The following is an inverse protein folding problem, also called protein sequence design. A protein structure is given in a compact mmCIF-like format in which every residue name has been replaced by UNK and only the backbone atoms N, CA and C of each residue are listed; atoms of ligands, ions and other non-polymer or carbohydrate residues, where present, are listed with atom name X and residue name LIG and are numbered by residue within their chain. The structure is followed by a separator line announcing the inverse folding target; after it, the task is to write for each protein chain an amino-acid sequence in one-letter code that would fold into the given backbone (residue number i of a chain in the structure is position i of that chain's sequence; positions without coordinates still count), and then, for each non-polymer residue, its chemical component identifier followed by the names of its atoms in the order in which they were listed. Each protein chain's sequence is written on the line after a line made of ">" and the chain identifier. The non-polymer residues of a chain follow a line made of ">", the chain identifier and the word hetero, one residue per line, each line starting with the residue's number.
data_IF_309815258304
#
_entry.id   IF_309815258304
#
_cell.length_a   1.000
_cell.length_b   1.000
_cell.length_c   1.000
_cell.angle_alpha   90.00
_cell.angle_beta   90.00
_cell.angle_gamma   90.00
#
_symmetry.space_group_name_H-M   'P 1'
#
loop_
_entity.id
_entity.type
_entity.pdbx_description
1 polymer ?
#
# COMPACT_ATOMS: atom_id res chain seq x y z
N UNK A 1 -10.99 -17.65 26.65
CA UNK A 1 -11.67 -18.93 25.57
C UNK A 1 -12.71 -17.77 25.35
N UNK A 2 -13.37 -16.35 25.58
CA UNK A 2 -14.14 -15.55 25.20
C UNK A 2 -13.88 -14.74 24.18
N UNK A 3 -12.82 -14.20 23.97
CA UNK A 3 -12.06 -13.59 22.60
C UNK A 3 -12.12 -14.32 21.14
N UNK A 4 -12.02 -15.60 21.36
CA UNK A 4 -12.26 -16.85 20.02
C UNK A 4 -13.99 -16.37 19.91
N UNK A 5 -14.71 -15.96 20.45
CA UNK A 5 -16.32 -16.26 20.28
C UNK A 5 -16.48 -14.81 19.58
N UNK A 6 -16.09 -13.50 20.05
CA UNK A 6 -16.20 -12.66 19.70
C UNK A 6 -15.59 -12.21 17.99
N UNK A 7 -14.37 -12.89 17.70
CA UNK A 7 -13.60 -12.96 16.60
C UNK A 7 -14.64 -13.56 15.37
N UNK A 8 -14.98 -14.51 15.99
CA UNK A 8 -15.94 -15.79 15.67
C UNK A 8 -17.51 -14.87 14.78
N UNK A 9 -18.21 -13.82 15.61
CA UNK A 9 -19.41 -13.13 15.42
C UNK A 9 -19.20 -12.13 14.96
N UNK A 10 -18.08 -11.46 15.00
CA UNK A 10 -17.49 -10.44 14.13
C UNK A 10 -17.18 -11.09 12.58
N UNK A 11 -16.73 -12.19 12.00
CA UNK A 11 -16.71 -12.81 11.16
C UNK A 11 -17.96 -12.99 10.62
N UNK A 12 -18.97 -13.71 11.02
CA UNK A 12 -20.25 -14.16 10.62
C UNK A 12 -21.31 -12.72 10.31
N UNK A 13 -20.95 -11.97 11.08
CA UNK A 13 -21.32 -10.42 10.62
C UNK A 13 -21.21 -9.88 9.09
N UNK A 14 -19.93 -10.02 8.75
CA UNK A 14 -19.13 -9.40 7.50
C UNK A 14 -19.73 -10.78 6.35
N UNK A 15 -19.63 -11.51 6.67
CA UNK A 15 -20.21 -12.85 5.63
C UNK A 15 -21.52 -12.83 4.67
N UNK A 16 -23.27 -12.09 6.01
CA UNK A 16 -23.81 -11.94 5.76
C UNK A 16 -23.97 -10.60 4.98
N UNK A 17 -23.39 -9.62 5.37
CA UNK A 17 -24.23 -8.97 4.72
C UNK A 17 -22.98 -8.55 3.17
N UNK A 18 -21.86 -9.66 2.93
CA UNK A 18 -21.47 -9.87 1.61
C UNK A 18 -21.96 -10.68 0.73
N UNK A 19 -22.93 -11.47 1.40
CA UNK A 19 -23.82 -12.55 0.81
C UNK A 19 -24.97 -12.05 0.28
N UNK A 20 -25.63 -10.67 0.94
CA UNK A 20 -27.17 -10.22 0.50
C UNK A 20 -27.22 -9.15 -0.46
N UNK A 21 -25.62 -8.52 -0.05
CA UNK A 21 -25.31 -7.54 -1.30
C UNK A 21 -25.09 -8.14 -2.88
N UNK A 22 -24.81 -9.44 -2.70
CA UNK A 22 -24.44 -10.31 -4.50
C UNK A 22 -26.06 -10.38 -4.37
N UNK A 23 -26.83 -11.01 -4.01
CA UNK A 23 -28.08 -11.71 -4.76
C UNK A 23 -28.64 -9.96 -4.32
N UNK A 24 -28.44 -8.89 -4.09
CA UNK A 24 -29.43 -7.78 -5.02
C UNK A 24 -28.76 -7.19 -6.09
N UNK A 25 -27.55 -7.74 -6.48
CA UNK A 25 -27.12 -7.29 -7.66
C UNK A 25 -26.88 -8.43 -8.89
N UNK A 26 -27.84 -9.62 -8.51
CA UNK A 26 -28.13 -10.15 -9.99
C UNK A 26 -27.32 -10.98 -10.63
N UNK A 27 -26.15 -11.04 -9.93
CA UNK A 27 -25.22 -11.94 -10.57
C UNK A 27 -25.26 -13.41 -10.49
N UNK A 28 -24.98 -14.31 -12.33
CA UNK A 28 -25.52 -15.64 -12.00
C UNK A 28 -24.89 -16.38 -10.64
N UNK A 29 -25.11 -17.87 -10.53
CA UNK A 29 -24.57 -18.55 -9.72
C UNK A 29 -23.50 -19.56 -10.30
N UNK A 30 -22.55 -19.86 -9.70
CA UNK A 30 -21.74 -20.55 -10.08
C UNK A 30 -21.56 -21.64 -9.43
N UNK A 31 -22.10 -22.82 -9.39
CA UNK A 31 -21.90 -24.42 -8.85
C UNK A 31 -22.02 -25.41 -9.94
N UNK A 32 -22.25 -27.12 -10.16
CA UNK A 32 -20.23 -27.26 -8.95
C UNK A 32 -20.03 -28.41 -10.39
N UNK A 33 -18.48 -28.40 -10.39
CA UNK A 33 -18.34 -29.71 -10.83
C UNK A 33 -16.70 -30.18 -10.26
N UNK A 34 -16.79 -31.47 -9.60
CA UNK A 34 -15.31 -32.14 -8.69
C UNK A 34 -13.99 -32.24 -9.78
N UNK A 35 -13.10 -32.92 -9.58
CA UNK A 35 -12.78 -32.94 -8.10
C UNK A 35 -11.32 -33.27 -7.52
N UNK A 36 -10.72 -33.37 -6.63
CA UNK A 36 -9.25 -32.96 -5.27
C UNK A 36 -8.00 -34.04 -6.26
N UNK A 37 -6.62 -33.67 -5.55
CA UNK A 37 -6.39 -33.73 -4.15
C UNK A 37 -5.31 -32.94 -4.08
N UNK A 38 -4.76 -33.17 -2.64
CA UNK A 38 -4.01 -32.91 -1.84
C UNK A 38 -3.06 -31.79 -1.41
N UNK A 39 -2.71 -31.52 -0.35
CA UNK A 39 -1.78 -30.28 0.28
C UNK A 39 -0.31 -30.20 0.11
N UNK A 40 0.14 -29.34 0.58
CA UNK A 40 0.28 -28.07 1.09
C UNK A 40 1.29 -26.96 0.56
N UNK A 41 0.51 -25.81 0.96
CA UNK A 41 1.30 -24.53 0.60
C UNK A 41 1.42 -23.37 1.74
N UNK A 42 2.63 -23.45 2.64
CA UNK A 42 3.23 -22.46 2.88
C UNK A 42 3.02 -21.50 1.97
N UNK A 43 2.76 -20.36 1.53
CA UNK A 43 3.69 -18.97 1.44
C UNK A 43 2.83 -17.57 1.63
N UNK A 44 3.32 -17.10 2.48
CA UNK A 44 3.42 -15.66 2.29
C UNK A 44 2.81 -15.46 0.52
N UNK A 45 1.68 -15.10 0.19
CA UNK A 45 1.72 -14.58 -1.33
C UNK A 45 0.22 -13.07 -0.96
N UNK A 46 0.64 -12.00 -0.38
CA UNK A 46 0.17 -10.60 -0.84
C UNK A 46 -1.30 -10.76 -1.37
N UNK A 47 -2.25 -10.94 -1.14
CA UNK A 47 -3.36 -11.47 -2.18
C UNK A 47 -4.18 -10.15 -2.95
N UNK A 48 -3.06 -10.40 -4.23
CA UNK A 48 -3.85 -9.55 -5.32
C UNK A 48 -5.26 -9.25 -5.54
N UNK A 49 -6.24 -8.94 -4.01
CA UNK A 49 -7.44 -8.19 -4.59
C UNK A 49 -7.35 -6.44 -5.41
N UNK A 50 -8.59 -6.42 -6.13
CA UNK A 50 -8.43 -5.52 -6.66
C UNK A 50 -8.82 -4.03 -5.18
N UNK A 51 -7.54 -4.03 -4.93
CA UNK A 51 -8.26 -2.86 -3.80
C UNK A 51 -8.72 -1.23 -4.36
N UNK A 52 -9.89 -0.95 -4.40
CA UNK A 52 -10.76 -0.19 -4.48
C UNK A 52 -9.57 1.31 -4.16
N UNK A 53 -9.97 2.38 -5.36
CA UNK A 53 -9.19 3.23 -5.41
C UNK A 53 -8.87 3.78 -3.98
N UNK A 54 -10.65 3.84 -3.43
CA UNK A 54 -10.40 4.51 -2.03
C UNK A 54 -9.87 3.64 -1.12
N UNK A 55 -9.70 2.67 -0.81
CA UNK A 55 -8.76 1.89 0.17
C UNK A 55 -6.95 1.78 0.01
N UNK A 56 -6.86 2.09 -1.38
CA UNK A 56 -5.12 2.45 -1.55
C UNK A 56 -5.01 4.09 -0.78
N UNK A 57 -5.30 5.06 -1.32
CA UNK A 57 -5.20 6.23 -0.39
C UNK A 57 -5.40 5.92 1.15
N UNK A 58 -6.36 5.60 1.47
CA UNK A 58 -6.56 4.84 2.92
C UNK A 58 -5.08 4.16 3.18
N UNK A 59 -4.58 3.12 2.64
CA UNK A 59 -3.69 2.93 2.85
C UNK A 59 -1.94 3.86 3.12
N UNK A 60 -2.13 4.36 2.13
CA UNK A 60 -0.81 5.21 2.14
C UNK A 60 -1.02 6.26 2.99
N UNK A 61 -2.06 7.03 3.61
CA UNK A 61 -2.68 7.84 4.77
C UNK A 61 -1.67 7.20 5.85
N UNK A 62 -2.28 5.89 6.37
CA UNK A 62 -2.09 4.75 6.85
C UNK A 62 -0.23 4.68 7.30
N UNK A 63 0.53 4.79 5.85
CA UNK A 63 1.57 4.08 5.81
C UNK A 63 2.21 5.98 6.19
N UNK A 64 1.84 6.83 5.71
CA UNK A 64 2.32 8.33 6.40
C UNK A 64 1.99 8.79 7.69
N UNK A 65 0.90 7.96 8.27
CA UNK A 65 0.67 8.38 9.48
C UNK A 65 0.97 7.65 10.93
N UNK A 66 1.75 6.17 10.75
CA UNK A 66 2.54 5.42 11.38
C UNK A 66 4.22 5.88 11.10
N UNK A 67 4.61 6.25 9.55
CA UNK A 67 5.97 6.94 9.45
C UNK A 67 5.87 7.51 10.44
N UNK A 68 4.54 9.09 10.56
CA UNK A 68 5.23 10.06 11.21
C UNK A 68 5.41 10.07 12.75
N UNK A 69 4.55 8.62 13.39
CA UNK A 69 4.12 8.14 14.98
C UNK A 69 5.61 7.76 14.99
N UNK A 70 5.91 6.82 14.34
CA UNK A 70 7.13 6.19 14.77
C UNK A 70 8.53 7.53 15.08
N UNK A 71 8.09 8.61 14.21
CA UNK A 71 9.84 9.02 14.55
C UNK A 71 8.74 10.52 14.73
N UNK A 72 7.80 11.03 16.38
CA UNK A 72 7.56 11.20 17.00
C UNK A 72 8.48 12.50 17.38
N UNK A 73 9.94 11.75 17.71
CA UNK A 73 10.74 12.82 18.58
C UNK A 73 11.44 13.58 16.99
N UNK A 74 11.47 13.49 16.07
CA UNK A 74 12.59 13.47 15.05
C UNK A 74 11.54 13.80 13.59
N UNK A 75 10.57 15.14 13.82
CA UNK A 75 9.76 15.86 12.77
C UNK A 75 10.43 15.98 11.55
N UNK A 76 12.15 16.86 11.41
CA UNK A 76 12.81 17.01 10.62
C UNK A 76 13.14 15.82 9.56
N UNK A 77 13.31 14.58 10.20
CA UNK A 77 13.68 13.77 9.59
C UNK A 77 12.17 13.14 9.00
N UNK A 78 11.44 12.86 9.44
CA UNK A 78 10.08 12.69 9.12
C UNK A 78 9.69 13.30 7.87
N UNK A 79 9.93 14.93 7.71
CA UNK A 79 9.42 15.62 6.45
C UNK A 79 10.48 15.18 5.75
N UNK A 80 11.58 15.54 5.69
CA UNK A 80 12.94 15.21 4.84
C UNK A 80 12.28 13.52 4.17
N UNK A 81 11.93 12.64 4.97
CA UNK A 81 11.28 11.38 4.29
C UNK A 81 9.94 11.32 3.36
N UNK A 82 9.41 12.50 3.75
CA UNK A 82 8.11 12.78 2.58
C UNK A 82 8.92 13.20 1.78
N UNK A 83 9.60 14.38 1.87
CA UNK A 83 10.03 15.23 0.55
C UNK A 83 10.55 14.41 -0.51
N UNK A 84 11.40 13.49 0.25
CA UNK A 84 12.03 12.48 -0.60
C UNK A 84 11.03 11.56 -1.61
N UNK A 85 10.32 10.78 -0.54
CA UNK A 85 9.10 9.94 -1.30
C UNK A 85 8.45 11.08 -2.45
N UNK A 86 7.77 12.48 -2.09
CA UNK A 86 7.06 13.32 -3.06
C UNK A 86 8.27 13.62 -4.50
N UNK A 87 9.84 13.31 -4.08
CA UNK A 87 10.31 13.53 -5.20
C UNK A 87 10.33 12.72 -6.14
N UNK A 88 10.53 11.33 -5.68
CA UNK A 88 9.94 10.00 -6.48
C UNK A 88 8.84 9.60 -7.53
N UNK A 89 7.48 10.05 -6.23
CA UNK A 89 6.45 10.25 -7.27
C UNK A 89 5.94 11.25 -8.20
N UNK A 90 6.93 12.36 -8.23
CA UNK A 90 6.77 13.64 -8.75
C UNK A 90 7.31 13.16 -10.06
N UNK A 91 8.72 12.61 -9.72
CA UNK A 91 9.76 12.21 -10.98
C UNK A 91 9.21 11.08 -11.86
N UNK A 92 8.58 9.71 -11.28
CA UNK A 92 7.79 8.56 -11.76
C UNK A 92 6.88 9.41 -12.71
N UNK A 93 5.98 10.28 -12.11
CA UNK A 93 4.61 10.46 -12.90
C UNK A 93 4.84 12.09 -13.87
N UNK A 94 6.39 12.52 -13.62
CA UNK A 94 6.46 13.44 -14.69
C UNK A 94 7.47 13.13 -16.11
N UNK A 95 8.52 12.23 -15.76
CA UNK A 95 9.56 11.95 -16.20
C UNK A 95 8.81 10.43 -16.92
N UNK A 96 9.58 9.68 -18.55
CA UNK A 96 9.16 8.91 -18.61
C UNK A 96 10.42 7.92 -18.71
N UNK A 97 11.76 8.36 -18.15
CA UNK A 97 13.14 7.88 -18.17
C UNK A 97 12.74 6.95 -16.89
N UNK A 98 13.46 5.68 -17.13
CA UNK A 98 13.22 4.45 -16.64
C UNK A 98 14.66 4.56 -15.28
N UNK A 99 14.98 5.32 -15.47
CA UNK A 99 15.77 6.09 -14.10
C UNK A 99 15.63 6.62 -12.90
N UNK A 100 13.99 7.02 -13.12
CA UNK A 100 13.42 7.64 -12.33
C UNK A 100 12.26 6.82 -11.95
N UNK A 101 11.87 5.91 -12.36
CA UNK A 101 11.61 4.52 -11.75
C UNK A 101 12.21 3.41 -11.57
N UNK A 102 13.30 3.19 -11.53
CA UNK A 102 14.19 2.50 -11.21
C UNK A 102 14.98 3.25 -9.51
N UNK A 103 14.47 2.77 -8.74
CA UNK A 103 15.57 3.31 -7.16
C UNK A 103 16.05 2.30 -6.71
N UNK A 104 17.53 2.36 -6.30
CA UNK A 104 18.28 1.40 -5.28
C UNK A 104 17.97 1.43 -3.96
N UNK A 105 17.80 0.02 -3.47
CA UNK A 105 17.55 -0.29 -2.09
C UNK A 105 19.00 0.10 -1.70
N UNK A 106 19.82 -0.33 -1.95
CA UNK A 106 21.22 -0.47 -1.32
C UNK A 106 21.98 1.52 -1.22
N UNK A 107 20.84 2.18 -2.00
CA UNK A 107 21.50 3.27 -1.76
C UNK A 107 21.67 4.29 -0.39
N UNK A 108 22.53 4.63 0.20
CA UNK A 108 22.52 4.96 1.69
C UNK A 108 21.46 6.02 2.13
N UNK A 109 21.38 7.18 1.31
CA UNK A 109 20.56 8.16 1.24
C UNK A 109 19.42 7.80 0.94
N UNK A 110 18.70 7.08 0.69
CA UNK A 110 17.63 6.06 0.52
C UNK A 110 17.09 5.96 1.82
N UNK A 111 17.90 4.60 2.05
CA UNK A 111 18.06 3.64 2.98
C UNK A 111 17.66 5.11 4.43
N UNK A 112 18.43 5.71 4.67
CA UNK A 112 18.43 6.74 5.80
C UNK A 112 17.31 7.49 5.77
N UNK A 113 16.62 8.04 4.61
CA UNK A 113 15.58 8.47 4.79
C UNK A 113 13.99 8.08 4.50
N UNK A 114 14.42 6.82 4.12
CA UNK A 114 13.03 6.18 2.80
C UNK A 114 12.70 4.63 3.66
N UNK A 115 14.40 3.95 3.64
CA UNK A 115 14.35 2.67 3.90
C UNK A 115 14.36 2.09 4.97
N UNK A 116 14.97 2.88 6.51
CA UNK A 116 14.50 2.65 7.49
C UNK A 116 13.08 2.56 8.01
N UNK A 117 12.57 3.47 7.29
CA UNK A 117 11.31 3.41 7.63
C UNK A 117 9.86 2.39 6.75
N UNK A 118 9.59 1.60 7.69
CA UNK A 118 8.60 0.54 7.56
C UNK A 118 7.22 0.89 6.42
N UNK A 119 6.93 2.65 6.73
CA UNK A 119 6.09 3.00 5.90
C UNK A 119 6.21 3.42 4.59
N UNK A 120 7.78 3.97 4.53
CA UNK A 120 8.42 4.28 3.22
C UNK A 120 8.49 3.33 1.90
N UNK A 121 8.81 1.76 2.19
CA UNK A 121 9.14 1.26 0.95
C UNK A 121 7.43 0.64 1.10
N UNK A 122 6.51 0.62 1.87
CA UNK A 122 4.87 0.34 1.43
C UNK A 122 4.37 1.05 1.06
N UNK A 123 4.59 2.37 1.26
CA UNK A 123 4.15 3.23 0.81
C UNK A 123 4.45 3.46 -1.01
N UNK A 124 6.07 3.40 -1.20
CA UNK A 124 6.22 3.24 -2.90
C UNK A 124 5.54 2.08 -3.54
N UNK A 125 5.36 0.81 -2.81
CA UNK A 125 4.53 -0.42 -3.32
C UNK A 125 3.25 0.17 -3.73
N UNK A 126 2.49 0.88 -2.67
CA UNK A 126 1.21 1.44 -3.01
C UNK A 126 0.70 2.04 -3.97
N UNK A 127 2.12 3.19 -4.43
CA UNK A 127 1.80 3.56 -5.92
C UNK A 127 2.42 3.14 -6.69
N UNK A 128 2.74 1.62 -7.10
CA UNK A 128 2.89 0.85 -7.74
C UNK A 128 4.45 0.55 -7.98
N UNK A 129 5.67 0.54 -7.22
CA UNK A 129 6.34 0.16 -7.28
C UNK A 129 6.56 -1.41 -6.46
N UNK A 130 7.58 -2.09 -7.79
CA UNK A 130 8.30 -3.30 -7.35
C UNK A 130 9.51 -3.77 -7.19
N UNK A 131 9.35 -4.76 -5.61
CA UNK A 131 10.77 -4.97 -5.30
C UNK A 131 11.28 -6.01 -6.17
N UNK A 132 12.47 -5.81 -7.04
CA UNK A 132 13.10 -6.24 -7.92
C UNK A 132 14.46 -6.90 -7.56
N UNK A 133 14.74 -8.07 -8.40
CA UNK A 133 16.14 -8.32 -7.64
C UNK A 133 16.77 -8.58 -6.60
N UNK A 134 15.44 -9.59 -6.08
CA UNK A 134 15.75 -9.97 -4.56
C UNK A 134 15.82 -8.97 -3.75
N UNK A 135 14.36 -7.97 -3.78
CA UNK A 135 14.75 -6.51 -3.01
C UNK A 135 15.60 -5.35 -2.60
N UNK A 136 16.35 -5.45 -4.07
CA UNK A 136 17.49 -4.61 -4.08
C UNK A 136 17.40 -3.22 -4.98
N UNK A 137 16.38 -3.22 -5.62
CA UNK A 137 15.70 -2.18 -6.46
C UNK A 137 14.34 -2.20 -6.32
N UNK A 138 13.66 -0.95 -6.40
CA UNK A 138 12.00 -0.52 -6.23
C UNK A 138 12.05 -0.08 -7.82
N UNK A 139 10.98 -0.68 -8.65
CA UNK A 139 10.95 -0.53 -9.62
C UNK A 139 9.00 -0.55 -10.30
N UNK A 140 8.95 0.70 -11.12
CA UNK A 140 7.81 1.02 -11.23
C UNK A 140 7.90 1.11 -13.16
N UNK A 141 7.34 -0.87 -13.14
CA UNK A 141 6.89 -0.71 -14.44
C UNK A 141 5.92 0.18 -15.10
N UNK A 142 6.30 0.62 -16.69
CA UNK A 142 5.20 1.84 -17.50
C UNK A 142 3.64 1.61 -17.12
N UNK A 143 3.41 -0.01 -17.25
CA UNK A 143 2.28 -0.46 -17.62
C UNK A 143 1.68 -0.14 -15.93
N UNK A 144 2.17 -0.22 -15.19
CA UNK A 144 1.52 0.24 -13.91
C UNK A 144 1.42 1.26 -13.56
N UNK A 145 2.21 2.41 -14.03
CA UNK A 145 1.41 3.82 -13.36
C UNK A 145 0.09 4.12 -14.19
N UNK A 146 0.00 4.22 -12.33
CA UNK A 146 -1.37 4.80 -12.22
C UNK A 146 -1.80 6.46 -12.17
N UNK A 147 -1.83 7.32 -13.01
CA UNK A 147 -1.48 8.75 -12.61
C UNK A 147 -2.39 9.53 -11.74
N UNK A 148 -3.55 8.81 -11.75
CA UNK A 148 -4.51 8.81 -11.15
C UNK A 148 -4.12 8.67 -9.46
N UNK A 149 -3.64 7.33 -8.93
CA UNK A 149 -3.08 7.19 -7.49
C UNK A 149 -1.54 7.93 -7.59
N UNK A 150 -0.65 8.10 -8.46
CA UNK A 150 0.75 9.10 -7.85
C UNK A 150 0.26 10.47 -7.96
N UNK A 151 -0.74 11.24 -8.60
CA UNK A 151 -1.63 12.39 -8.29
C UNK A 151 -1.95 12.52 -6.67
N UNK A 152 -2.90 11.55 -6.29
CA UNK A 152 -3.27 11.53 -5.33
C UNK A 152 -2.33 11.09 -3.74
N UNK A 153 -1.50 10.07 -4.09
CA UNK A 153 0.01 9.87 -3.36
C UNK A 153 0.89 11.32 -3.01
N UNK A 154 0.99 11.82 -4.13
CA UNK A 154 1.67 13.49 -4.20
C UNK A 154 1.17 14.34 -3.81
N UNK A 155 -0.48 14.75 -3.50
CA UNK A 155 -1.56 15.55 -2.79
C UNK A 155 -1.38 14.92 -1.35
N UNK A 156 -1.50 13.73 -0.80
CA UNK A 156 -1.56 13.13 0.64
C UNK A 156 0.35 13.15 1.08
N UNK A 157 0.94 12.93 0.21
CA UNK A 157 2.45 13.33 0.74
C UNK A 157 2.81 15.11 0.95
N UNK A 158 2.17 16.08 0.28
CA UNK A 158 2.13 17.48 0.11
C UNK A 158 1.39 18.20 1.70
N UNK A 159 0.20 17.28 1.66
CA UNK A 159 -0.58 17.61 3.16
C UNK A 159 0.28 16.85 4.06
N UNK A 160 0.81 15.95 4.21
CA UNK A 160 1.64 15.43 5.34
C UNK A 160 2.88 16.21 5.59
N UNK A 161 3.40 17.07 4.48
CA UNK A 161 4.58 17.89 4.80
C UNK A 161 4.02 19.63 5.36
N UNK A 162 2.78 19.64 4.92
CA UNK A 162 2.27 20.48 4.96
C UNK A 162 1.44 21.00 6.28
N UNK A 163 0.76 20.09 6.32
CA UNK A 163 -0.17 20.21 7.54
C UNK A 163 0.31 19.59 8.95
N UNK A 164 0.69 19.99 10.07
CA UNK A 164 0.74 19.70 11.24
C UNK A 164 0.15 18.51 12.03
N UNK A 165 -1.34 18.61 11.63
CA UNK A 165 -2.40 17.74 12.22
C UNK A 165 -2.27 16.50 11.40
N UNK A 166 -1.32 16.11 10.70
CA UNK A 166 -1.31 15.42 9.84
C UNK A 166 -1.51 13.90 10.25
N UNK A 167 -2.70 13.05 10.37
CA UNK A 167 -2.99 11.41 11.01
C UNK A 167 -3.59 11.63 12.40
N UNK A 168 -4.01 13.03 12.73
CA UNK A 168 -4.23 13.23 14.23
C UNK A 168 -6.08 12.25 14.34
N UNK A 169 -6.50 11.02 13.62
CA UNK A 169 -7.65 11.02 13.29
C UNK A 169 -7.86 9.69 13.40
#
# INVERSE_FOLDING_TARGET
>A
EEEKRAREKIRQKLEEDKAERRRKLGLPAEDPTAPKPAAPVVEEKKSSLPVRPATKIEQMRECLRSLKQSNKDDDAKVKTAFNTLLTYIKNAATKPEEKFRKIRLSNAAFQDRVGKLEGGIKFLELCGFEKIEGDEFLFLARDKIDKAVLTSAGGELNSAINNPFFGVL
#
